data_IF_524820396500
#
_entry.id   IF_524820396500
#
_cell.length_a   1.000
_cell.length_b   1.000
_cell.length_c   1.000
_cell.angle_alpha   90.00
_cell.angle_beta   90.00
_cell.angle_gamma   90.00
#
_symmetry.space_group_name_H-M   'P 1'
#
loop_
_entity.id
_entity.type
_entity.pdbx_description
1 polymer ?
#
# COMPACT_ATOMS: atom_id res chain seq x y z
N UNK A 1 2.03 -17.31 -26.53
CA UNK A 1 2.90 -15.97 -25.95
C UNK A 1 2.86 -16.78 -24.50
N UNK A 2 4.30 -17.04 -24.43
CA UNK A 2 4.72 -17.36 -23.35
C UNK A 2 4.86 -16.41 -22.33
N UNK A 3 4.44 -16.61 -20.99
CA UNK A 3 4.73 -15.82 -19.87
C UNK A 3 5.74 -15.36 -19.41
N UNK A 4 6.53 -13.98 -19.10
CA UNK A 4 7.35 -13.69 -18.67
C UNK A 4 7.56 -13.70 -17.37
N UNK A 5 8.94 -13.99 -16.83
CA UNK A 5 9.28 -14.14 -15.28
C UNK A 5 9.71 -13.27 -15.08
N UNK A 6 8.97 -12.79 -13.93
CA UNK A 6 9.24 -11.42 -13.20
C UNK A 6 9.86 -11.37 -12.02
N UNK A 7 10.71 -12.48 -11.76
CA UNK A 7 11.36 -12.94 -10.48
C UNK A 7 12.49 -11.77 -10.64
N UNK A 8 13.06 -10.93 -9.18
CA UNK A 8 14.35 -10.38 -9.25
C UNK A 8 15.00 -10.16 -7.81
N UNK A 9 15.92 -9.76 -7.71
CA UNK A 9 16.59 -9.32 -6.69
C UNK A 9 15.71 -7.75 -5.69
N UNK A 10 15.61 -8.01 -4.22
CA UNK A 10 15.19 -7.35 -3.77
C UNK A 10 16.02 -5.36 -4.00
N UNK A 11 17.31 -5.71 -4.02
CA UNK A 11 17.75 -4.53 -4.48
C UNK A 11 17.46 -3.67 -5.35
N UNK A 12 17.50 -4.55 -6.75
CA UNK A 12 16.96 -3.95 -8.07
C UNK A 12 15.54 -3.53 -8.29
N UNK A 13 14.69 -4.19 -7.86
CA UNK A 13 13.17 -4.05 -7.40
C UNK A 13 13.38 -2.47 -6.82
N UNK A 14 14.26 -2.37 -5.51
CA UNK A 14 13.70 -0.78 -4.73
C UNK A 14 13.99 0.11 -5.47
N UNK A 15 15.30 -0.53 -5.96
CA UNK A 15 16.39 1.10 -7.20
C UNK A 15 15.83 1.37 -7.99
N UNK A 16 14.33 0.93 -8.55
CA UNK A 16 13.27 1.28 -9.43
C UNK A 16 12.50 2.41 -9.09
N UNK A 17 12.67 2.75 -7.56
CA UNK A 17 11.76 3.77 -6.91
C UNK A 17 11.98 5.40 -7.28
N UNK A 18 12.32 6.09 -7.96
CA UNK A 18 12.58 7.25 -7.57
C UNK A 18 12.23 8.15 -6.22
N UNK A 19 13.18 9.15 -5.90
CA UNK A 19 13.05 9.91 -5.12
C UNK A 19 11.88 11.23 -5.09
N UNK A 20 11.41 11.37 -4.04
CA UNK A 20 9.48 12.04 -4.44
C UNK A 20 8.76 11.11 -5.10
N UNK A 21 8.83 9.85 -5.08
CA UNK A 21 7.70 8.86 -5.65
C UNK A 21 6.44 8.87 -4.74
N UNK A 22 5.27 8.78 -5.03
CA UNK A 22 4.10 8.27 -4.15
C UNK A 22 4.33 6.70 -4.24
N UNK A 23 4.08 6.36 -3.23
CA UNK A 23 4.51 5.01 -2.53
C UNK A 23 3.23 4.17 -1.70
N UNK A 24 2.44 3.43 -2.65
CA UNK A 24 1.28 2.49 -2.18
C UNK A 24 1.83 1.37 -0.83
N UNK A 25 1.82 1.43 0.37
CA UNK A 25 2.18 0.21 0.73
C UNK A 25 1.16 -0.51 1.71
N UNK A 26 0.66 -1.84 1.24
CA UNK A 26 -0.10 -3.12 1.89
C UNK A 26 0.26 -2.93 3.22
N UNK A 27 -1.37 -3.80 3.60
CA UNK A 27 -0.76 -4.09 4.90
C UNK A 27 -1.92 -3.23 6.16
N UNK A 28 -1.96 -4.02 7.23
CA UNK A 28 -2.83 -3.09 8.13
C UNK A 28 -2.22 -3.46 9.88
N UNK A 29 -1.46 -2.25 10.15
CA UNK A 29 -0.64 -2.69 11.44
C UNK A 29 0.06 -3.50 10.36
N UNK A 30 0.70 -4.83 11.03
CA UNK A 30 1.66 -5.81 10.81
C UNK A 30 0.90 -6.78 9.87
N UNK A 31 0.25 -7.57 10.07
CA UNK A 31 -0.63 -8.18 9.00
C UNK A 31 -0.41 -7.59 7.47
N UNK A 32 0.74 -8.49 6.76
CA UNK A 32 -0.16 -8.20 4.98
C UNK A 32 1.72 -7.28 4.87
N UNK A 33 1.64 -6.55 5.78
CA UNK A 33 2.77 -5.00 5.32
C UNK A 33 4.49 -5.92 4.94
N UNK A 34 4.69 -4.85 4.07
CA UNK A 34 5.76 -5.35 3.32
C UNK A 34 7.47 -5.55 3.85
N UNK A 35 7.58 -6.15 5.12
CA UNK A 35 8.91 -5.33 5.88
C UNK A 35 10.23 -5.50 5.56
N UNK A 36 10.32 -6.34 4.39
CA UNK A 36 11.56 -6.40 3.57
C UNK A 36 11.70 -5.27 2.62
N UNK A 37 10.48 -5.74 1.90
CA UNK A 37 10.87 -4.38 0.96
C UNK A 37 10.73 -2.83 1.47
N UNK A 38 9.88 -2.42 2.54
CA UNK A 38 10.27 -1.19 3.22
C UNK A 38 11.96 -1.21 4.00
N UNK A 39 11.72 -2.22 4.78
CA UNK A 39 13.91 -2.29 5.31
C UNK A 39 14.46 -2.21 4.14
N UNK A 40 14.58 -2.53 2.69
CA UNK A 40 15.27 -1.89 1.77
C UNK A 40 15.25 -0.76 1.18
N UNK A 41 14.23 -0.16 0.73
CA UNK A 41 13.83 1.33 0.99
C UNK A 41 14.25 1.93 1.81
N UNK A 42 14.20 1.41 3.08
CA UNK A 42 15.13 2.45 4.00
C UNK A 42 16.22 2.62 3.81
N UNK A 43 16.82 1.39 3.44
CA UNK A 43 18.32 1.37 3.16
C UNK A 43 19.08 2.06 1.96
N UNK A 44 18.81 2.21 1.00
CA UNK A 44 18.53 2.41 0.04
C UNK A 44 18.51 4.15 -0.21
N UNK A 45 17.68 4.86 0.69
CA UNK A 45 17.39 5.88 1.17
C UNK A 45 16.65 6.77 0.03
N UNK A 46 16.06 6.65 -0.35
CA UNK A 46 15.33 7.16 -1.57
C UNK A 46 14.34 8.52 -0.85
N UNK A 47 14.45 9.69 -0.54
CA UNK A 47 13.51 10.78 0.38
C UNK A 47 12.30 11.81 -0.57
N UNK A 48 11.52 12.32 0.46
CA UNK A 48 10.68 12.94 0.14
C UNK A 48 9.53 12.50 -0.48
N UNK A 49 9.20 11.24 -0.10
CA UNK A 49 8.13 9.97 -0.78
C UNK A 49 6.87 10.61 -0.15
N UNK A 50 5.78 10.53 -0.66
CA UNK A 50 4.68 10.17 -0.22
C UNK A 50 4.15 9.19 -0.32
N UNK A 51 3.58 8.46 1.45
CA UNK A 51 3.09 7.38 1.46
C UNK A 51 1.84 7.41 1.50
N UNK A 52 1.07 6.13 1.17
CA UNK A 52 -0.59 6.22 1.63
C UNK A 52 -0.32 4.50 1.73
N UNK A 53 -0.78 4.64 2.91
CA UNK A 53 -0.98 3.24 3.44
C UNK A 53 -2.02 3.38 4.93
N UNK A 54 -2.86 2.37 5.17
CA UNK A 54 -3.84 2.24 6.07
C UNK A 54 -3.42 2.98 7.50
N UNK A 55 -2.45 2.79 8.16
CA UNK A 55 -1.92 3.38 9.23
C UNK A 55 -0.30 3.38 9.39
N UNK A 56 0.13 4.43 10.03
CA UNK A 56 1.69 4.59 10.30
C UNK A 56 2.86 3.55 11.00
N UNK A 57 2.30 1.84 11.32
CA UNK A 57 2.46 1.66 11.72
C UNK A 57 2.89 1.72 13.55
N UNK A 58 3.26 0.95 14.28
CA UNK A 58 3.64 1.20 15.91
C UNK A 58 5.33 1.86 15.68
N UNK A 59 5.53 2.31 16.44
CA UNK A 59 7.35 2.65 16.80
C UNK A 59 8.10 1.66 16.65
N UNK A 60 8.97 1.31 15.83
CA UNK A 60 9.79 0.45 15.42
C UNK A 60 10.13 -1.18 14.26
N UNK A 61 8.72 -0.33 13.83
CA UNK A 61 7.74 -0.99 12.39
C UNK A 61 7.19 -0.51 11.43
N UNK A 62 7.81 -1.49 10.66
CA UNK A 62 7.12 -1.17 9.14
C UNK A 62 7.84 0.29 8.70
N UNK A 63 6.56 1.45 8.25
CA UNK A 63 6.48 2.77 7.44
C UNK A 63 7.25 3.39 8.57
N UNK A 64 7.30 3.16 10.25
CA UNK A 64 7.88 3.93 10.92
C UNK A 64 9.80 4.41 10.88
N UNK A 65 9.93 3.04 10.18
CA UNK A 65 11.25 3.34 9.95
C UNK A 65 11.60 4.39 8.79
N UNK A 66 10.85 4.63 8.13
CA UNK A 66 10.87 5.54 6.75
C UNK A 66 10.87 6.69 7.27
N UNK A 67 9.53 7.08 8.29
CA UNK A 67 9.55 8.11 8.80
C UNK A 67 11.22 8.16 9.90
N UNK A 68 11.28 7.39 10.24
CA UNK A 68 12.28 7.93 11.15
C UNK A 68 13.46 8.42 10.67
N UNK A 69 13.78 7.84 9.42
CA UNK A 69 14.76 8.71 8.18
C UNK A 69 14.63 9.60 8.19
N UNK A 70 13.72 10.68 8.06
CA UNK A 70 13.88 11.39 7.36
C UNK A 70 13.14 10.82 5.73
N UNK A 71 12.29 10.19 5.05
CA UNK A 71 12.61 9.79 4.02
C UNK A 71 11.17 10.04 3.52
N UNK A 72 9.97 10.40 4.57
CA UNK A 72 8.60 10.52 4.28
C UNK A 72 8.29 12.22 4.06
N UNK A 73 7.74 13.02 3.59
CA UNK A 73 7.56 14.27 3.40
C UNK A 73 5.95 14.35 3.33
N UNK A 74 4.58 13.34 3.30
CA UNK A 74 3.22 13.25 3.48
C UNK A 74 3.15 11.81 3.50
N UNK A 75 1.93 11.63 4.36
CA UNK A 75 1.24 10.05 4.56
C UNK A 75 -0.09 10.43 4.64
N UNK A 76 -0.28 9.96 3.77
CA UNK A 76 -2.43 9.86 3.31
C UNK A 76 -2.76 8.43 4.06
N UNK A 77 -3.37 8.14 4.90
CA UNK A 77 -3.82 7.92 6.24
C UNK A 77 -5.07 7.65 6.25
N UNK A 78 -5.24 6.55 7.28
CA UNK A 78 -6.57 6.52 7.84
C UNK A 78 -6.40 6.87 9.78
N UNK A 79 -5.07 6.42 10.15
CA UNK A 79 -4.84 6.64 11.87
C UNK A 79 -3.30 6.72 12.15
N UNK A 80 -2.90 7.52 12.75
CA UNK A 80 -1.38 7.55 13.08
C UNK A 80 -1.08 7.41 14.77
N UNK A 81 -2.48 6.68 15.61
CA UNK A 81 -2.62 6.37 16.97
C UNK A 81 -1.29 5.61 17.80
N UNK A 82 -1.27 4.82 17.46
CA UNK A 82 -0.05 3.77 17.59
C UNK A 82 1.27 4.46 17.44
N UNK A 83 1.52 5.33 16.30
CA UNK A 83 2.91 6.09 16.32
C UNK A 83 3.15 7.60 17.06
N UNK A 84 3.77 7.60 17.81
CA UNK A 84 4.14 8.43 18.66
C UNK A 84 5.39 9.62 17.93
N UNK A 85 6.03 8.86 17.06
CA UNK A 85 6.88 9.77 16.25
C UNK A 85 6.11 10.16 15.08
N UNK A 86 5.09 9.34 14.51
CA UNK A 86 4.41 10.14 13.51
C UNK A 86 3.22 11.95 13.80
N UNK A 87 3.02 11.28 15.09
CA UNK A 87 2.27 12.49 15.94
C UNK A 87 3.33 13.53 16.22
N UNK A 88 4.14 13.26 16.90
CA UNK A 88 5.28 14.16 17.06
C UNK A 88 5.78 15.03 16.10
N UNK A 89 5.97 14.35 14.75
CA UNK A 89 6.41 15.10 13.50
C UNK A 89 5.04 16.37 12.93
N UNK A 90 4.30 15.31 12.58
CA UNK A 90 3.12 16.12 12.11
C UNK A 90 2.72 17.24 13.06
N UNK A 91 2.97 17.09 14.63
CA UNK A 91 2.86 18.61 15.15
C UNK A 91 3.80 19.68 15.12
N UNK A 92 4.93 19.05 14.73
CA UNK A 92 6.46 19.91 14.39
C UNK A 92 6.25 20.39 12.92
N UNK A 93 5.09 20.18 12.39
CA UNK A 93 4.95 20.26 10.68
C UNK A 93 6.43 19.89 9.69
N UNK A 94 6.78 18.66 10.31
CA UNK A 94 7.88 17.96 9.54
C UNK A 94 7.48 16.76 8.76
N UNK A 95 6.13 16.47 8.64
CA UNK A 95 5.23 15.28 8.11
C UNK A 95 4.04 15.96 8.12
N UNK A 96 3.48 15.90 6.08
CA UNK A 96 2.20 16.40 6.17
C UNK A 96 1.10 14.91 5.85
N UNK A 97 0.23 15.46 6.85
CA UNK A 97 -0.73 13.92 7.49
C UNK A 97 -2.02 14.50 6.35
N UNK A 98 -2.41 13.15 5.66
CA UNK A 98 -3.71 13.62 5.37
C UNK A 98 -4.69 12.59 5.51
N UNK A 99 -5.78 12.92 6.75
CA UNK A 99 -6.68 11.80 7.11
C UNK A 99 -7.55 11.10 6.24
N UNK A 100 -7.63 10.26 6.41
CA UNK A 100 -9.17 9.62 5.68
C UNK A 100 -10.07 8.85 6.13
N UNK A 101 -11.45 8.45 6.14
CA UNK A 101 -12.09 6.74 6.48
C UNK A 101 -11.54 5.97 5.73
N UNK A 102 -11.36 4.97 6.86
CA UNK A 102 -10.89 3.84 6.44
C UNK A 102 -11.43 3.36 4.86
N UNK A 103 -12.91 3.34 4.74
CA UNK A 103 -13.85 2.88 3.97
C UNK A 103 -13.42 3.32 2.68
N UNK A 104 -12.90 4.88 2.80
CA UNK A 104 -13.13 6.16 1.90
C UNK A 104 -11.33 6.09 1.30
N UNK A 105 -10.73 5.86 2.09
CA UNK A 105 -9.17 5.50 1.36
C UNK A 105 -9.12 4.23 0.94
N UNK A 106 -9.49 2.77 1.24
CA UNK A 106 -10.12 2.01 0.51
C UNK A 106 -10.67 1.78 -1.07
N UNK A 107 -11.68 2.59 -1.46
CA UNK A 107 -12.57 2.92 -2.91
C UNK A 107 -11.96 4.12 -3.36
N UNK A 108 -11.13 4.88 -2.01
CA UNK A 108 -10.21 6.10 -3.21
C UNK A 108 -9.14 5.28 -4.23
N UNK A 109 -8.37 4.34 -3.36
CA UNK A 109 -7.53 3.35 -4.13
C UNK A 109 -8.18 2.78 -5.09
N UNK A 110 -9.03 1.74 -4.72
CA UNK A 110 -9.87 0.91 -6.13
C UNK A 110 -10.19 1.64 -7.45
N UNK A 111 -11.11 3.27 -7.02
CA UNK A 111 -11.49 3.88 -7.98
C UNK A 111 -10.31 3.88 -8.59
N UNK A 112 -8.88 4.68 -8.48
CA UNK A 112 -7.85 5.06 -8.82
C UNK A 112 -7.58 3.65 -10.15
N UNK A 113 -7.46 2.43 -9.20
CA UNK A 113 -7.34 0.98 -10.51
C UNK A 113 -7.95 1.22 -11.18
N UNK A 114 -9.73 0.98 -10.99
CA UNK A 114 -10.52 0.48 -12.01
C UNK A 114 -10.50 2.21 -13.19
N UNK A 115 -9.64 2.82 -13.28
CA UNK A 115 -9.84 4.08 -13.83
C UNK A 115 -10.93 4.97 -13.30
N UNK A 116 -11.47 5.09 -12.70
CA UNK A 116 -12.44 6.14 -12.10
C UNK A 116 -11.49 7.39 -11.30
N UNK A 117 -12.25 8.36 -11.78
CA UNK A 117 -11.45 9.71 -11.53
C UNK A 117 -11.94 10.01 -9.98
N UNK A 118 -13.36 9.67 -9.25
CA UNK A 118 -13.90 9.97 -8.00
C UNK A 118 -14.85 8.83 -7.80
N UNK A 119 -15.34 9.34 -6.75
CA UNK A 119 -16.47 8.35 -5.65
C UNK A 119 -17.54 9.33 -5.49
N UNK A 120 -18.33 8.95 -5.11
CA UNK A 120 -19.00 9.55 -4.43
C UNK A 120 -20.04 9.41 -3.19
N UNK A 121 -19.75 10.03 -2.15
CA UNK A 121 -19.93 9.38 -0.84
C UNK A 121 -21.01 10.14 0.12
N UNK A 122 -21.30 9.92 1.24
CA UNK A 122 -21.87 10.67 2.21
C UNK A 122 -21.28 10.59 4.03
N UNK A 123 -20.12 9.94 3.65
CA UNK A 123 -19.13 9.53 4.80
C UNK A 123 -18.32 10.67 4.67
N UNK A 124 -18.46 11.51 6.31
CA UNK A 124 -17.47 12.50 6.82
C UNK A 124 -18.40 13.89 6.55
N UNK A 125 -19.37 13.96 5.52
CA UNK A 125 -19.95 15.26 5.38
C UNK A 125 -19.79 15.97 6.20
N UNK A 126 -20.41 15.46 7.68
CA UNK A 126 -20.84 16.39 8.82
C UNK A 126 -19.53 16.34 9.89
N UNK A 127 -18.47 15.93 9.30
CA UNK A 127 -17.14 16.47 9.88
C UNK A 127 -15.99 17.11 9.30
N UNK A 128 -14.79 17.64 9.33
CA UNK A 128 -13.62 18.03 9.47
C UNK A 128 -13.19 17.16 8.15
N UNK A 129 -13.47 16.19 7.82
CA UNK A 129 -13.35 15.39 6.65
C UNK A 129 -13.47 16.17 5.44
N UNK A 130 -14.98 16.59 5.82
CA UNK A 130 -15.74 17.50 4.86
C UNK A 130 -14.79 18.82 4.10
N UNK A 131 -13.77 19.93 4.79
CA UNK A 131 -13.29 20.58 3.94
C UNK A 131 -12.44 20.38 3.08
N UNK A 132 -12.61 21.39 2.33
CA UNK A 132 -11.96 22.01 1.47
C UNK A 132 -12.58 20.62 -0.13
N UNK A 133 -13.53 19.78 0.34
CA UNK A 133 -13.72 18.70 -0.79
C UNK A 133 -14.96 19.60 -1.72
N UNK A 134 -15.05 18.61 -2.57
CA UNK A 134 -16.54 19.71 -3.66
C UNK A 134 -17.80 18.50 -3.21
N UNK A 135 -18.67 19.85 -3.14
CA UNK A 135 -20.19 19.01 -2.56
C UNK A 135 -21.13 19.04 -3.59
N UNK A 136 -21.81 17.97 -3.83
CA UNK A 136 -23.01 17.65 -4.90
C UNK A 136 -24.14 17.51 -4.54
N UNK A 137 -25.05 16.99 -5.34
CA UNK A 137 -25.93 16.80 -4.21
C UNK A 137 -26.91 15.69 -5.91
N UNK A 138 -27.16 14.08 -5.08
CA UNK A 138 -27.37 13.09 -5.64
C UNK A 138 -28.99 12.84 -5.00
N UNK A 139 -30.04 12.42 -6.14
CA UNK A 139 -31.54 12.68 -5.39
C UNK A 139 -31.76 13.16 -4.64
N UNK A 140 -31.69 14.42 -4.11
CA UNK A 140 -32.00 15.11 -2.96
C UNK A 140 -31.46 15.39 -1.28
N UNK A 141 -30.21 14.27 -1.91
CA UNK A 141 -29.50 14.12 -0.76
C UNK A 141 -27.78 14.82 -0.68
N UNK A 142 -27.07 15.79 -0.05
CA UNK A 142 -26.12 16.24 -0.11
C UNK A 142 -24.67 14.99 -0.09
N UNK A 143 -23.84 15.13 -1.00
CA UNK A 143 -22.82 13.93 -0.79
C UNK A 143 -21.78 14.92 -1.20
N UNK A 144 -20.23 14.18 -0.85
CA UNK A 144 -18.88 14.42 -0.90
C UNK A 144 -17.98 14.01 -2.22
N UNK A 145 -17.61 14.70 -2.79
CA UNK A 145 -16.84 14.09 -4.24
C UNK A 145 -15.53 13.96 -3.58
N UNK A 146 -14.63 12.46 -3.62
CA UNK A 146 -13.69 12.03 -3.19
C UNK A 146 -12.81 11.85 -4.49
N UNK A 147 -11.64 12.25 -4.71
CA UNK A 147 -10.41 11.87 -5.82
C UNK A 147 -10.38 10.57 -5.70
N UNK A 148 -9.73 9.70 -6.85
CA UNK A 148 -9.31 8.67 -6.55
C UNK A 148 -7.90 8.62 -6.76
N UNK A 149 -7.06 8.01 -5.99
CA UNK A 149 -5.97 7.90 -5.40
C UNK A 149 -4.89 6.57 -6.41
N UNK A 150 -3.74 7.37 -7.15
CA UNK A 150 -3.19 6.22 -7.10
C UNK A 150 -1.68 7.01 -6.80
N UNK A 151 -1.02 5.93 -7.30
CA UNK A 151 0.58 6.08 -6.70
C UNK A 151 1.82 5.75 -7.93
N UNK A 152 2.93 5.94 -8.10
CA UNK A 152 3.92 5.93 -8.84
C UNK A 152 4.43 4.31 -9.09
N UNK A 153 4.32 4.03 -7.25
CA UNK A 153 4.79 2.37 -6.69
C UNK A 153 3.82 2.13 -5.80
N UNK A 154 3.63 0.36 -5.91
CA UNK A 154 3.07 -0.30 -4.93
C UNK A 154 3.62 -1.58 -4.41
N UNK A 155 3.85 -0.68 -2.85
CA UNK A 155 5.08 -2.20 -2.10
C UNK A 155 3.94 -3.44 -1.43
N UNK A 156 3.67 -4.45 -2.02
CA UNK A 156 2.57 -5.47 -1.34
C UNK A 156 3.38 -6.85 -0.66
N UNK A 157 2.67 -7.24 0.16
CA UNK A 157 2.74 -9.07 0.58
C UNK A 157 1.86 -9.56 0.29
N UNK A 158 2.91 -10.73 0.30
CA UNK A 158 1.54 -12.15 -0.38
C UNK A 158 2.40 -12.74 0.19
N UNK A 159 1.12 -14.17 0.16
CA UNK A 159 1.80 -15.54 0.83
C UNK A 159 2.18 -16.28 -0.15
N UNK A 160 1.49 -16.38 -1.26
CA UNK A 160 2.51 -17.00 -2.28
C UNK A 160 2.22 -16.04 -3.99
N UNK A 161 3.10 -16.58 -4.57
CA UNK A 161 3.31 -15.93 -6.16
C UNK A 161 3.81 -17.00 -6.58
N UNK A 162 3.55 -17.08 -8.13
CA UNK A 162 4.00 -17.69 -9.23
C UNK A 162 5.28 -16.64 -9.76
N UNK A 163 5.98 -16.99 -10.98
CA UNK A 163 6.85 -16.30 -11.08
C UNK A 163 6.21 -15.40 -12.08
N UNK A 164 5.13 -15.64 -12.65
CA UNK A 164 4.24 -14.65 -13.79
C UNK A 164 3.92 -12.99 -12.89
N UNK A 165 3.68 -13.50 -11.24
CA UNK A 165 2.62 -12.78 -10.25
C UNK A 165 1.41 -12.81 -10.16
N UNK A 166 1.10 -13.87 -10.82
CA UNK A 166 -0.35 -14.09 -9.60
C UNK A 166 -0.30 -14.48 -8.01
N UNK A 167 -1.17 -13.62 -7.42
CA UNK A 167 -0.53 -13.04 -6.03
C UNK A 167 -2.18 -14.19 -5.03
N UNK A 168 -1.32 -15.45 -4.21
CA UNK A 168 -2.69 -15.13 -3.33
C UNK A 168 -2.25 -14.42 -1.51
N UNK A 169 -3.46 -14.65 -0.83
CA UNK A 169 -3.00 -14.12 0.13
C UNK A 169 -3.77 -14.77 1.53
N UNK A 170 -3.24 -14.37 2.72
CA UNK A 170 -3.64 -15.16 3.88
C UNK A 170 -4.52 -14.65 4.70
N UNK A 171 -5.72 -15.20 5.11
CA UNK A 171 -6.52 -14.26 6.26
C UNK A 171 -6.49 -13.11 6.29
N UNK A 172 -6.22 -12.45 7.52
CA UNK A 172 -6.72 -10.86 7.04
C UNK A 172 -4.67 -10.20 6.73
N UNK A 173 -4.32 -10.65 6.16
CA UNK A 173 -2.80 -10.15 5.78
C UNK A 173 -3.64 -9.47 3.83
N UNK A 174 -4.40 -10.23 3.65
CA UNK A 174 -4.96 -9.68 1.97
C UNK A 174 -5.14 -8.09 2.07
N UNK A 175 -6.10 -7.55 3.32
CA UNK A 175 -6.04 -6.15 3.09
C UNK A 175 -6.48 -5.05 2.07
N UNK A 176 -5.80 -4.46 2.15
CA UNK A 176 -5.28 -3.64 0.93
C UNK A 176 -4.47 -3.76 0.30
N UNK A 177 -3.70 -5.06 0.25
CA UNK A 177 -2.84 -5.36 -0.50
C UNK A 177 -3.25 -5.40 -2.48
N UNK A 178 -4.60 -6.30 -2.29
CA UNK A 178 -4.79 -6.24 -3.80
C UNK A 178 -5.72 -5.24 -4.33
N UNK A 179 -6.27 -4.18 -3.79
CA UNK A 179 -6.66 -2.42 -3.51
C UNK A 179 -5.38 -1.81 -4.75
N UNK A 180 -4.23 -1.91 -3.63
CA UNK A 180 -2.99 -1.01 -4.33
C UNK A 180 -2.24 -1.64 -5.54
N UNK A 181 -2.26 -3.06 -5.40
CA UNK A 181 -1.86 -3.23 -7.07
C UNK A 181 -2.68 -3.48 -8.21
N UNK A 182 -3.46 -3.14 -8.01
CA UNK A 182 -4.21 -2.59 -9.40
C UNK A 182 -4.22 -1.09 -9.72
N UNK A 183 -3.83 -0.09 -8.36
CA UNK A 183 -3.61 0.99 -8.43
C UNK A 183 -2.61 2.12 -8.37
N UNK A 184 -0.88 1.27 -8.53
CA UNK A 184 0.01 1.78 -8.91
C UNK A 184 0.77 1.93 -10.41
N UNK A 185 1.49 2.52 -11.07
CA UNK A 185 1.87 2.21 -12.42
C UNK A 185 2.91 1.44 -12.37
N UNK A 186 4.15 0.75 -10.97
CA UNK A 186 4.91 -0.27 -10.91
C UNK A 186 4.14 -0.93 -9.70
N UNK A 187 4.04 -2.58 -9.52
CA UNK A 187 4.10 -2.82 -8.91
C UNK A 187 4.95 -3.82 -8.12
N UNK A 188 5.59 -3.96 -7.22
CA UNK A 188 6.62 -4.52 -6.27
C UNK A 188 6.01 -5.57 -5.15
N UNK A 189 6.10 -7.36 -5.14
CA UNK A 189 5.18 -7.77 -4.47
C UNK A 189 6.76 -8.63 -3.97
N UNK A 190 6.52 -8.80 -2.42
CA UNK A 190 7.21 -9.37 -2.01
C UNK A 190 6.49 -10.54 -1.53
N UNK A 191 6.45 -11.95 -1.86
CA UNK A 191 6.06 -12.99 -1.39
C UNK A 191 7.18 -14.17 -0.67
N UNK A 192 6.02 -14.86 0.44
CA UNK A 192 6.65 -15.97 1.25
C UNK A 192 6.92 -17.36 0.38
N UNK A 193 5.84 -17.58 -0.35
CA UNK A 193 6.92 -18.84 -1.50
C UNK A 193 6.47 -18.33 -2.73
N UNK A 194 7.48 -18.71 -3.52
CA UNK A 194 7.54 -17.84 -4.98
C UNK A 194 7.22 -19.69 -5.89
N UNK A 195 5.98 -19.77 -6.53
CA UNK A 195 6.09 -20.84 -7.19
C UNK A 195 6.32 -20.96 -8.41
N UNK A 196 6.31 -22.06 -9.23
CA UNK A 196 6.45 -22.29 -10.85
C UNK A 196 5.42 -21.81 -11.19
N UNK A 197 4.97 -21.27 -12.53
CA UNK A 197 3.80 -20.76 -13.30
C UNK A 197 2.92 -22.03 -13.35
N UNK A 198 1.56 -21.94 -12.52
CA UNK A 198 1.15 -23.03 -13.04
C UNK A 198 0.54 -24.21 -11.68
N UNK A 199 1.32 -23.69 -10.84
CA UNK A 199 1.38 -24.38 -9.64
C UNK A 199 0.75 -23.97 -8.50
N UNK A 200 0.64 -22.33 -8.78
CA UNK A 200 -1.12 -21.77 -8.13
C UNK A 200 -2.04 -21.79 -8.69
N UNK A 201 -3.31 -22.23 -8.33
CA UNK A 201 -4.32 -22.88 -8.76
C UNK A 201 -5.11 -21.52 -9.38
N UNK A 202 -6.03 -21.40 -10.46
CA UNK A 202 -6.42 -20.00 -10.98
C UNK A 202 -7.97 -19.74 -9.74
N UNK A 203 -8.35 -20.43 -9.33
CA UNK A 203 -9.47 -19.78 -7.86
C UNK A 203 -8.96 -19.59 -7.15
N UNK A 204 -7.29 -19.88 -6.34
CA UNK A 204 -6.87 -19.31 -5.89
C UNK A 204 -5.94 -17.95 -5.72
N UNK A 205 -5.92 -17.62 -7.17
CA UNK A 205 -5.73 -16.28 -7.44
C UNK A 205 -6.67 -15.21 -6.89
N UNK A 206 -5.78 -14.23 -5.82
CA UNK A 206 -6.25 -12.90 -5.71
C UNK A 206 -5.88 -11.27 -6.44
N UNK A 207 -4.97 -11.49 -6.68
CA UNK A 207 -4.29 -10.45 -7.87
C UNK A 207 -3.85 -11.02 -8.83
N UNK A 208 -4.65 -11.03 -10.15
CA UNK A 208 -3.99 -11.62 -11.43
C UNK A 208 -2.36 -10.79 -11.15
N UNK A 209 -1.45 -12.00 -12.36
CA UNK A 209 0.14 -11.35 -12.61
C UNK A 209 0.30 -10.38 -13.60
N UNK A 210 -1.20 -9.62 -14.94
CA UNK A 210 -1.54 -8.07 -15.29
C UNK A 210 -0.93 -7.11 -14.09
N UNK A 211 -1.45 -7.37 -12.86
CA UNK A 211 -1.10 -6.20 -11.92
C UNK A 211 0.22 -6.13 -11.67
N UNK A 212 1.36 -6.93 -11.31
CA UNK A 212 2.46 -7.13 -11.25
C UNK A 212 3.56 -6.87 -11.50
N UNK A 213 4.71 -6.07 -11.59
CA UNK A 213 5.85 -6.20 -12.81
C UNK A 213 6.79 -6.59 -12.06
N UNK A 214 6.89 -7.14 -10.42
CA UNK A 214 8.47 -7.40 -9.75
C UNK A 214 7.91 -8.24 -8.69
N UNK A 215 7.95 -9.76 -8.67
CA UNK A 215 8.24 -10.20 -7.66
C UNK A 215 9.47 -10.85 -6.81
N UNK A 216 9.67 -10.72 -5.16
CA UNK A 216 10.22 -11.17 -4.88
C UNK A 216 10.32 -12.12 -3.86
N UNK A 217 11.24 -12.85 -4.01
CA UNK A 217 10.55 -14.17 -2.87
C UNK A 217 11.74 -13.68 -1.27
N UNK A 218 11.01 -13.81 -0.02
CA UNK A 218 11.42 -13.55 0.39
C UNK A 218 12.58 -15.06 0.96
N UNK A 219 13.09 -14.26 1.29
CA UNK A 219 14.58 -15.86 1.91
C UNK A 219 14.33 -16.45 3.44
N UNK A 220 14.24 -15.09 4.16
CA UNK A 220 13.57 -15.62 5.75
C UNK A 220 12.20 -14.78 6.11
N UNK A 221 11.67 -15.27 6.64
CA UNK A 221 10.08 -14.93 7.17
C UNK A 221 10.70 -14.49 9.21
N UNK A 222 11.10 -12.75 8.96
CA UNK A 222 11.05 -12.28 10.44
C UNK A 222 10.15 -12.96 10.92
N UNK A 223 9.94 -13.01 12.31
CA UNK A 223 8.90 -12.62 13.35
C UNK A 223 7.83 -11.54 13.47
N UNK A 224 8.14 -10.95 12.64
CA UNK A 224 7.35 -9.67 12.50
C UNK A 224 6.41 -10.06 11.31
N UNK A 225 6.23 -11.40 10.43
CA UNK A 225 5.43 -11.70 9.63
C UNK A 225 4.64 -13.17 10.32
N UNK A 226 4.99 -13.47 11.63
CA UNK A 226 4.24 -14.34 12.08
C UNK A 226 3.01 -14.12 13.12
N UNK A 227 3.08 -13.04 13.14
CA UNK A 227 1.01 -12.53 13.67
C UNK A 227 0.38 -13.29 13.41
N UNK A 228 0.25 -12.96 11.77
CA UNK A 228 -0.82 -14.12 11.47
C UNK A 228 -0.23 -15.57 11.64
N UNK A 229 -0.31 -16.33 12.80
CA UNK A 229 0.02 -17.61 12.71
C UNK A 229 -0.71 -18.60 12.30
N UNK A 230 -0.60 -19.05 11.47
CA UNK A 230 -1.44 -20.57 10.61
C UNK A 230 -1.82 -21.41 11.66
#
# INVERSE_FOLDING_TARGET
MRLPDKTCTIEDAIARIPEGATVMVGGFGVPGTPFTLIRELVRQGQRNLTLIKNDANERGMGIDHLIANGQVARLITTHIGLNPRAIEMLNAGHLAVEFNAQGILAERVRAGGAGLKAIVTDIGLATELADGKPRIEIAGKPALVETALRADVALIHAHRADVFGNLDYVATARNFNPLMAMAADMVIAEAEAVMPLGDLAADEVHTPGPFVDHVVGLTEISEEYAVVRR
#
